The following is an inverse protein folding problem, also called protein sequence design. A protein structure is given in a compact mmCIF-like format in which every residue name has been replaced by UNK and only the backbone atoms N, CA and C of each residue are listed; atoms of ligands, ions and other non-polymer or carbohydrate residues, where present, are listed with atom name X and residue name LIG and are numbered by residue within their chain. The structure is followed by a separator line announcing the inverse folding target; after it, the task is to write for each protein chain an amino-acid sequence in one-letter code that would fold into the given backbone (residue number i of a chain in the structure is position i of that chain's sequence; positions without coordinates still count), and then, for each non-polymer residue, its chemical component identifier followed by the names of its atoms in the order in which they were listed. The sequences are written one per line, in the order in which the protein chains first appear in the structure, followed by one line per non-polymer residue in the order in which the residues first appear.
data_IF_405350800575
#
_entry.id   IF_405350800575
#
_cell.length_a   1.000
_cell.length_b   1.000
_cell.length_c   1.000
_cell.angle_alpha   90.00
_cell.angle_beta   90.00
_cell.angle_gamma   90.00
#
_symmetry.space_group_name_H-M   'P 1'
#
loop_
_entity.id
_entity.type
_entity.pdbx_description
1 polymer ?
#
# COMPACT_ATOMS: atom_id res chain seq x y z
N UNK A 1 28.11 -22.38 27.98
CA UNK A 1 27.24 -22.06 26.80
C UNK A 1 28.19 -21.80 26.13
N UNK A 2 27.85 -21.86 24.85
CA UNK A 2 29.10 -21.57 23.36
C UNK A 2 28.50 -20.16 23.28
N UNK A 3 29.55 -19.17 23.15
CA UNK A 3 29.34 -17.92 22.71
C UNK A 3 28.86 -17.61 21.52
N UNK A 4 28.43 -17.02 20.70
CA UNK A 4 27.84 -16.24 19.55
C UNK A 4 28.44 -16.08 18.72
N UNK A 5 30.37 -15.87 18.80
CA UNK A 5 30.91 -15.59 18.49
C UNK A 5 31.64 -16.38 17.15
N UNK A 6 31.33 -17.67 17.17
CA UNK A 6 31.78 -18.63 16.22
C UNK A 6 30.13 -18.91 15.04
N UNK A 7 29.23 -18.00 14.81
CA UNK A 7 28.31 -17.79 13.77
C UNK A 7 28.76 -17.43 12.74
N UNK A 8 29.35 -16.76 12.16
CA UNK A 8 29.66 -15.82 10.93
C UNK A 8 30.27 -17.10 9.94
N UNK A 9 30.68 -18.67 10.42
CA UNK A 9 30.82 -19.48 9.13
C UNK A 9 29.28 -19.93 8.47
N UNK A 10 29.06 -19.45 7.13
CA UNK A 10 28.19 -20.24 6.53
C UNK A 10 28.84 -21.25 5.91
N UNK A 11 28.08 -22.48 7.24
CA UNK A 11 28.10 -23.80 7.09
C UNK A 11 27.70 -24.70 5.68
N UNK A 12 26.56 -24.17 5.11
CA UNK A 12 25.59 -25.07 3.90
C UNK A 12 24.85 -23.44 3.83
N UNK A 13 25.70 -23.25 2.27
CA UNK A 13 25.03 -23.05 0.79
C UNK A 13 23.82 -24.31 0.30
N UNK A 14 22.68 -23.58 0.35
CA UNK A 14 21.28 -24.77 -0.30
C UNK A 14 21.77 -25.39 -1.39
N UNK A 15 22.20 -26.46 -2.34
CA UNK A 15 22.23 -26.65 -3.60
C UNK A 15 20.89 -26.04 -4.14
N UNK A 16 20.86 -26.20 -5.83
CA UNK A 16 19.62 -25.83 -6.44
C UNK A 16 18.75 -27.35 -6.01
N UNK A 17 18.70 -28.25 -6.39
CA UNK A 17 18.55 -29.61 -6.00
C UNK A 17 18.25 -29.55 -5.11
N UNK A 18 18.46 -28.97 -3.75
CA UNK A 18 17.67 -29.10 -2.57
C UNK A 18 16.63 -28.12 -2.70
N UNK A 19 16.94 -26.97 -3.10
CA UNK A 19 15.75 -25.53 -3.16
C UNK A 19 14.75 -26.31 -3.93
N UNK A 20 14.78 -26.94 -4.91
CA UNK A 20 14.00 -27.79 -5.92
C UNK A 20 13.20 -28.42 -5.29
N UNK A 21 13.80 -29.27 -4.38
CA UNK A 21 12.82 -30.20 -3.48
C UNK A 21 12.43 -30.17 -2.18
N UNK A 22 12.48 -28.43 -1.97
CA UNK A 22 11.50 -27.63 -0.60
C UNK A 22 10.51 -27.03 -1.28
N UNK A 23 9.11 -27.14 -0.19
CA UNK A 23 8.01 -26.24 -0.50
C UNK A 23 8.57 -24.77 -1.13
N UNK A 24 9.81 -23.97 -0.96
CA UNK A 24 10.04 -22.68 -1.59
C UNK A 24 10.07 -23.07 -3.18
N UNK A 25 10.12 -23.91 -3.99
CA UNK A 25 10.40 -24.27 -5.19
C UNK A 25 9.03 -24.08 -5.74
N UNK A 26 8.06 -25.03 -5.11
CA UNK A 26 7.15 -25.37 -5.08
C UNK A 26 6.12 -24.00 -5.19
N UNK A 27 6.54 -23.29 -4.06
CA UNK A 27 6.01 -22.10 -3.84
C UNK A 27 6.21 -20.88 -4.61
N UNK A 28 7.72 -21.20 -5.49
CA UNK A 28 8.36 -20.28 -6.37
C UNK A 28 7.67 -20.12 -8.01
N UNK A 29 7.15 -22.01 -7.91
CA UNK A 29 6.78 -22.06 -9.44
C UNK A 29 4.79 -21.84 -9.23
N UNK A 30 4.15 -21.65 -7.87
CA UNK A 30 2.44 -21.23 -7.62
C UNK A 30 2.60 -20.08 -7.64
N UNK A 31 3.68 -18.80 -7.04
CA UNK A 31 3.52 -17.54 -7.12
C UNK A 31 4.14 -17.03 -8.25
N UNK A 32 4.81 -17.50 -9.68
CA UNK A 32 4.76 -17.12 -10.56
C UNK A 32 6.30 -16.00 -10.48
N UNK A 33 7.24 -16.50 -9.55
CA UNK A 33 8.52 -15.99 -9.31
C UNK A 33 9.84 -16.61 -10.68
N UNK A 34 9.34 -16.33 -11.74
CA UNK A 34 10.41 -17.37 -13.05
C UNK A 34 11.64 -16.82 -13.02
N UNK A 35 11.60 -15.23 -13.53
CA UNK A 35 13.15 -14.66 -13.18
C UNK A 35 13.85 -14.05 -12.51
N UNK A 36 14.55 -14.54 -11.48
CA UNK A 36 15.29 -14.28 -10.66
C UNK A 36 16.75 -14.73 -10.29
N UNK A 37 17.89 -13.93 -10.50
CA UNK A 37 19.22 -13.77 -10.72
C UNK A 37 19.41 -14.67 -9.23
N UNK A 38 19.71 -15.21 -8.61
CA UNK A 38 19.54 -15.58 -7.24
C UNK A 38 18.79 -15.99 -6.32
N UNK A 39 18.75 -17.32 -5.16
CA UNK A 39 17.44 -17.39 -4.68
C UNK A 39 17.86 -16.23 -3.21
N UNK A 40 19.10 -16.25 -2.89
CA UNK A 40 19.46 -15.09 -1.75
C UNK A 40 20.74 -14.64 -1.88
N UNK A 41 20.91 -13.51 -1.64
CA UNK A 41 22.19 -12.69 -1.70
C UNK A 41 22.36 -12.09 -0.13
N UNK A 42 23.00 -12.18 0.72
CA UNK A 42 23.16 -11.62 1.95
C UNK A 42 24.50 -11.19 2.07
N UNK A 43 25.43 -10.23 0.72
CA UNK A 43 26.46 -10.19 1.01
C UNK A 43 26.54 -8.46 1.64
N UNK A 44 25.93 -7.67 2.17
CA UNK A 44 25.71 -6.91 3.02
C UNK A 44 25.21 -7.38 4.65
N UNK A 45 25.33 -8.97 5.21
CA UNK A 45 25.01 -9.05 6.16
C UNK A 45 23.80 -9.79 6.38
N UNK A 46 23.42 -10.77 7.52
CA UNK A 46 21.86 -11.35 7.38
C UNK A 46 20.90 -10.38 7.16
N UNK A 47 21.07 -9.59 8.21
CA UNK A 47 20.50 -7.98 8.26
C UNK A 47 19.74 -7.22 7.00
N UNK A 48 20.27 -7.67 5.74
CA UNK A 48 20.56 -6.78 4.70
C UNK A 48 20.54 -7.95 3.29
N UNK A 49 19.90 -9.32 3.58
CA UNK A 49 19.06 -10.06 3.08
C UNK A 49 18.47 -10.26 1.80
N UNK A 50 18.98 -9.82 0.85
CA UNK A 50 17.82 -9.63 -1.04
C UNK A 50 18.01 -11.34 -0.95
N UNK A 51 16.13 -11.16 -1.61
CA UNK A 51 15.64 -13.00 -1.41
C UNK A 51 14.96 -12.87 -2.84
N UNK A 52 15.21 -13.27 -3.29
CA UNK A 52 15.24 -13.21 -5.31
C UNK A 52 15.82 -12.28 -6.09
N UNK A 53 16.68 -11.39 -5.64
CA UNK A 53 17.31 -10.34 -6.79
C UNK A 53 16.95 -10.73 -7.78
N UNK A 54 16.80 -9.55 -8.70
CA UNK A 54 16.32 -9.97 -10.10
C UNK A 54 15.02 -10.32 -10.45
N UNK A 55 14.09 -11.24 -9.31
CA UNK A 55 13.15 -11.77 -9.31
C UNK A 55 11.88 -10.75 -9.57
N UNK A 56 10.61 -10.79 -10.08
CA UNK A 56 9.56 -10.09 -10.48
C UNK A 56 8.40 -10.50 -10.26
N UNK A 57 7.70 -10.07 -9.57
CA UNK A 57 5.98 -10.63 -8.78
C UNK A 57 5.20 -9.40 -8.46
N UNK A 58 4.38 -10.04 -9.00
CA UNK A 58 2.74 -9.22 -9.58
C UNK A 58 1.89 -9.44 -8.28
N UNK A 59 1.61 -9.10 -7.12
CA UNK A 59 1.19 -8.81 -5.85
C UNK A 59 -1.27 -9.33 -6.38
N UNK A 60 -1.30 -8.49 -7.25
CA UNK A 60 -2.31 -8.46 -8.17
C UNK A 60 -2.97 -9.86 -8.90
N UNK A 61 -1.86 -10.50 -9.81
CA UNK A 61 -1.78 -11.76 -10.22
C UNK A 61 -1.59 -12.54 -9.17
N UNK A 62 -1.26 -12.50 -8.30
CA UNK A 62 -0.84 -13.89 -7.30
C UNK A 62 -2.41 -13.80 -6.68
N UNK A 63 -2.88 -12.68 -6.21
CA UNK A 63 -3.73 -12.91 -5.28
C UNK A 63 -5.08 -13.00 -6.33
N UNK A 64 -5.33 -12.37 -7.60
CA UNK A 64 -6.88 -11.98 -7.89
C UNK A 64 -6.48 -12.62 -9.54
N UNK A 65 -5.62 -12.22 -10.11
CA UNK A 65 -5.97 -12.22 -11.79
C UNK A 65 -5.63 -13.76 -12.05
N UNK A 66 -4.99 -14.74 -11.42
CA UNK A 66 -4.63 -15.92 -12.00
C UNK A 66 -5.92 -16.94 -11.61
N UNK A 67 -6.66 -16.10 -10.72
CA UNK A 67 -7.75 -16.83 -9.85
C UNK A 67 -9.25 -16.82 -10.59
N UNK A 68 -9.22 -15.35 -11.02
CA UNK A 68 -9.75 -15.12 -12.12
C UNK A 68 -10.08 -15.70 -13.25
N UNK A 69 -8.92 -15.82 -13.85
CA UNK A 69 -8.84 -16.30 -14.73
C UNK A 69 -8.85 -18.18 -15.66
N UNK A 70 -8.54 -18.68 -13.93
CA UNK A 70 -9.14 -19.62 -13.67
C UNK A 70 -10.67 -20.10 -13.65
N UNK A 71 -11.06 -20.81 -14.50
CA UNK A 71 -12.70 -21.31 -15.23
C UNK A 71 -13.25 -21.32 -14.07
N UNK A 72 -13.00 -22.61 -12.74
CA UNK A 72 -13.78 -22.88 -11.67
C UNK A 72 -13.41 -21.96 -10.73
N UNK A 73 -12.55 -21.65 -10.45
CA UNK A 73 -11.80 -20.83 -9.00
C UNK A 73 -12.44 -19.13 -9.25
N UNK A 74 -12.65 -18.76 -10.51
CA UNK A 74 -13.33 -17.51 -11.06
C UNK A 74 -14.50 -17.88 -10.17
N UNK A 75 -15.40 -18.28 -10.12
CA UNK A 75 -16.95 -18.59 -9.27
C UNK A 75 -16.40 -18.31 -7.75
N UNK A 76 -15.58 -18.43 -7.22
CA UNK A 76 -15.56 -18.88 -5.82
C UNK A 76 -15.37 -17.69 -4.90
N UNK A 77 -16.14 -17.32 -4.09
CA UNK A 77 -16.10 -15.94 -3.56
C UNK A 77 -14.42 -15.85 -2.82
N UNK A 78 -14.04 -14.51 -3.29
CA UNK A 78 -13.15 -14.48 -2.60
C UNK A 78 -13.13 -12.96 -1.66
N UNK A 79 -14.39 -12.00 -1.51
CA UNK A 79 -14.56 -11.21 -0.66
C UNK A 79 -16.05 -11.76 -0.33
N UNK A 80 -16.42 -11.59 1.56
CA UNK A 80 -17.27 -11.63 2.06
C UNK A 80 -17.56 -10.49 2.79
N UNK A 81 -17.98 -9.44 2.35
CA UNK A 81 -18.31 -7.94 3.07
C UNK A 81 -19.65 -7.98 4.24
N UNK A 82 -19.04 -7.88 5.62
CA UNK A 82 -20.40 -7.63 6.18
C UNK A 82 -20.64 -6.28 6.90
N UNK A 83 -21.68 -5.42 6.37
CA UNK A 83 -21.95 -4.60 6.69
C UNK A 83 -22.72 -4.13 8.37
N UNK A 84 -22.48 -3.15 8.81
CA UNK A 84 -22.82 -2.42 10.75
C UNK A 84 -24.15 -3.17 10.87
N UNK A 85 -25.38 -2.93 9.70
CA UNK A 85 -26.25 -3.68 9.81
C UNK A 85 -26.99 -4.81 9.43
N UNK A 86 -25.83 -5.89 9.21
CA UNK A 86 -26.03 -6.99 9.01
C UNK A 86 -26.08 -7.10 7.41
N UNK A 87 -25.69 -6.65 6.55
CA UNK A 87 -25.66 -6.65 4.99
C UNK A 87 -24.65 -7.36 4.82
N UNK A 88 -24.37 -8.28 4.33
CA UNK A 88 -23.65 -8.71 3.65
C UNK A 88 -23.77 -9.21 1.96
N UNK A 89 -22.49 -8.66 1.24
CA UNK A 89 -22.00 -8.63 0.49
C UNK A 89 -20.96 -9.72 -0.35
N UNK A 90 -21.06 -10.55 -1.19
CA UNK A 90 -20.07 -11.67 -1.70
C UNK A 90 -19.73 -11.00 -2.79
N UNK A 91 -18.31 -11.09 -3.31
CA UNK A 91 -17.73 -10.96 -4.58
C UNK A 91 -16.73 -12.58 -4.94
N UNK A 92 -16.94 -12.56 -6.07
CA UNK A 92 -16.39 -14.07 -6.27
C UNK A 92 -15.10 -13.40 -7.04
N UNK A 93 -14.21 -14.13 -7.87
CA UNK A 93 -12.56 -13.76 -7.64
C UNK A 93 -12.44 -12.89 -9.46
N UNK A 94 -13.99 -13.34 -10.02
CA UNK A 94 -14.26 -13.00 -11.82
C UNK A 94 -14.49 -11.57 -10.99
N UNK A 95 -15.77 -11.65 -10.08
CA UNK A 95 -15.90 -9.69 -9.69
C UNK A 95 -14.92 -8.56 -9.74
N UNK A 96 -14.27 -9.71 -8.25
CA UNK A 96 -12.75 -8.99 -7.84
C UNK A 96 -11.72 -9.03 -9.01
N UNK A 97 -11.53 -9.44 -9.56
CA UNK A 97 -10.67 -8.97 -10.78
C UNK A 97 -11.39 -8.09 -12.18
N UNK A 98 -12.76 -8.20 -12.17
CA UNK A 98 -13.32 -7.22 -13.12
C UNK A 98 -12.61 -5.89 -12.65
N UNK A 99 -13.72 -5.57 -10.91
CA UNK A 99 -13.38 -4.17 -10.52
C UNK A 99 -11.62 -3.58 -10.24
N UNK A 100 -11.47 -4.69 -9.73
CA UNK A 100 -9.60 -4.62 -9.62
C UNK A 100 -9.23 -3.80 -11.12
N UNK A 101 -9.40 -4.51 -11.74
CA UNK A 101 -8.85 -4.01 -13.58
C UNK A 101 -9.22 -2.86 -13.83
N UNK A 102 -10.86 -2.39 -13.77
CA UNK A 102 -11.57 -1.36 -13.56
C UNK A 102 -11.12 -0.06 -12.67
N UNK A 103 -10.39 -0.27 -12.06
CA UNK A 103 -9.67 0.68 -10.98
C UNK A 103 -8.01 1.01 -11.67
N UNK A 104 -7.40 -0.16 -12.02
CA UNK A 104 -6.28 0.03 -12.39
C UNK A 104 -5.97 0.82 -14.01
N UNK A 105 -7.26 0.61 -14.67
CA UNK A 105 -7.39 1.03 -16.20
C UNK A 105 -7.66 2.79 -15.72
N UNK A 106 -8.74 2.91 -14.99
CA UNK A 106 -9.00 4.34 -14.63
C UNK A 106 -7.69 5.05 -13.91
N UNK A 107 -6.85 4.43 -12.98
CA UNK A 107 -5.50 5.04 -12.65
C UNK A 107 -4.55 5.35 -13.95
N UNK A 108 -4.31 3.97 -14.62
CA UNK A 108 -3.79 4.35 -15.93
C UNK A 108 -4.10 5.43 -17.02
N UNK A 109 -5.56 5.40 -16.96
CA UNK A 109 -6.10 6.28 -18.02
C UNK A 109 -5.91 7.90 -17.53
N UNK A 110 -5.61 7.85 -16.00
CA UNK A 110 -5.30 9.49 -15.38
C UNK A 110 -3.73 9.64 -15.10
N UNK A 111 -3.00 8.94 -16.19
CA UNK A 111 -1.20 8.90 -16.42
C UNK A 111 -0.61 8.36 -15.30
N UNK A 112 -0.82 7.28 -14.20
CA UNK A 112 -0.23 6.90 -13.12
C UNK A 112 0.51 5.40 -13.61
N UNK A 113 1.55 6.00 -13.49
CA UNK A 113 2.74 5.01 -14.12
C UNK A 113 3.67 3.79 -12.77
N UNK A 114 4.05 3.36 -13.00
CA UNK A 114 4.80 2.13 -11.94
C UNK A 114 5.58 3.40 -11.44
N UNK A 115 6.38 3.42 -10.08
CA UNK A 115 6.95 4.39 -9.61
C UNK A 115 6.83 5.62 -9.54
N UNK A 116 5.27 5.72 -9.83
CA UNK A 116 5.09 7.51 -9.51
C UNK A 116 4.99 7.67 -7.72
N UNK A 117 5.24 8.81 -7.59
CA UNK A 117 5.71 9.44 -6.29
C UNK A 117 5.08 9.34 -4.81
N UNK A 118 3.65 9.13 -5.26
CA UNK A 118 3.15 8.76 -4.35
C UNK A 118 2.38 7.13 -4.17
N UNK A 119 3.24 7.08 -2.93
CA UNK A 119 2.63 5.45 -2.34
C UNK A 119 1.17 5.17 -1.93
N UNK A 120 0.84 6.09 -0.86
CA UNK A 120 -0.51 6.29 -0.41
C UNK A 120 -0.90 7.55 -0.74
N UNK A 121 -2.49 8.03 -0.44
CA UNK A 121 -3.19 9.21 -0.58
C UNK A 121 -4.53 9.29 0.28
N UNK A 122 -4.60 10.38 1.03
CA UNK A 122 -5.86 10.06 1.65
C UNK A 122 -6.31 11.29 1.45
N UNK A 123 -7.59 11.93 1.18
CA UNK A 123 -8.28 13.17 1.29
C UNK A 123 -9.87 12.90 2.34
N UNK A 124 -9.60 14.28 2.89
CA UNK A 124 -10.21 15.02 4.13
C UNK A 124 -10.90 15.94 3.67
N UNK A 125 -12.02 15.97 4.07
CA UNK A 125 -13.35 17.31 3.93
C UNK A 125 -12.65 18.20 5.21
N UNK A 126 -12.84 19.37 5.21
CA UNK A 126 -12.30 20.49 6.08
C UNK A 126 -13.27 21.74 6.14
N UNK A 127 -13.54 22.08 7.33
CA UNK A 127 -14.18 23.43 7.27
C UNK A 127 -13.46 24.52 6.30
N UNK A 128 -14.46 25.43 5.62
CA UNK A 128 -13.56 26.48 4.58
C UNK A 128 -14.12 27.97 4.96
N UNK A 129 -13.85 28.98 5.69
CA UNK A 129 -14.45 30.13 5.20
C UNK A 129 -14.98 30.90 4.41
N UNK A 130 -14.39 30.68 2.90
CA UNK A 130 -14.83 30.67 1.49
C UNK A 130 -15.68 29.94 1.16
N UNK A 131 -15.59 28.36 0.95
CA UNK A 131 -15.86 27.57 0.58
C UNK A 131 -17.22 26.66 0.74
N UNK A 132 -17.21 26.55 2.49
CA UNK A 132 -17.89 26.19 3.11
C UNK A 132 -17.18 24.96 3.42
N UNK A 133 -16.85 24.32 2.49
CA UNK A 133 -15.55 23.23 2.52
C UNK A 133 -14.80 22.98 1.54
N UNK A 134 -13.35 23.01 2.14
CA UNK A 134 -12.25 22.59 1.30
C UNK A 134 -11.44 20.69 1.28
N UNK A 135 -11.38 20.41 0.52
CA UNK A 135 -10.60 18.98 0.54
C UNK A 135 -8.44 19.66 1.09
N UNK A 136 -8.25 18.93 1.91
CA UNK A 136 -6.96 18.35 1.85
C UNK A 136 -6.45 16.96 1.81
N UNK A 137 -5.37 17.24 0.96
CA UNK A 137 -4.75 15.70 0.94
C UNK A 137 -3.93 15.17 1.23
N UNK A 138 -3.86 14.40 1.96
CA UNK A 138 -2.13 13.73 2.90
C UNK A 138 -2.18 12.48 1.88
N UNK A 139 -0.47 12.41 1.80
CA UNK A 139 0.63 12.30 0.96
C UNK A 139 1.54 11.19 1.55
N UNK A 140 1.74 9.62 1.51
CA UNK A 140 2.70 9.26 1.94
C UNK A 140 3.67 8.70 0.38
N UNK A 141 4.95 9.48 0.64
CA UNK A 141 5.85 9.26 -0.64
C UNK A 141 6.14 8.00 -0.75
N UNK A 142 6.99 7.37 -1.95
CA UNK A 142 7.66 6.55 -2.10
C UNK A 142 9.12 6.23 -1.54
N UNK A 143 9.72 5.23 -1.26
CA UNK A 143 11.11 5.86 -0.25
C UNK A 143 11.82 6.63 -1.00
N UNK A 144 12.01 6.35 -2.31
CA UNK A 144 12.96 7.37 -3.33
C UNK A 144 12.65 8.71 -3.55
N UNK A 145 11.68 9.17 -2.92
CA UNK A 145 10.78 10.23 -3.52
C UNK A 145 10.96 11.58 -2.29
N UNK A 146 11.34 12.72 -2.92
CA UNK A 146 11.29 13.71 -2.17
C UNK A 146 10.34 14.63 -2.03
N UNK A 147 9.59 14.94 -0.65
CA UNK A 147 9.00 16.17 -0.46
C UNK A 147 9.14 17.42 -1.33
N UNK A 148 9.11 18.19 -2.05
CA UNK A 148 9.20 19.47 -2.57
C UNK A 148 7.99 20.44 -2.80
N UNK A 149 8.04 21.07 -2.66
CA UNK A 149 7.06 22.39 -3.02
C UNK A 149 6.67 22.33 -4.75
N UNK A 150 7.89 21.82 -5.61
CA UNK A 150 6.94 22.29 -7.03
C UNK A 150 5.86 20.45 -7.04
N UNK A 151 6.48 18.92 -6.38
CA UNK A 151 5.61 18.08 -6.43
C UNK A 151 4.19 18.20 -5.55
N UNK A 152 4.44 19.42 -4.28
CA UNK A 152 2.72 19.72 -3.98
C UNK A 152 2.04 19.98 -4.71
N UNK A 153 2.55 21.58 -5.95
CA UNK A 153 1.85 21.88 -6.65
C UNK A 153 1.28 21.22 -7.64
N UNK A 154 2.28 20.34 -7.98
CA UNK A 154 2.00 19.35 -9.06
C UNK A 154 0.45 18.55 -9.03
N UNK A 155 0.44 17.41 -7.99
CA UNK A 155 -0.52 16.59 -7.13
C UNK A 155 -1.79 17.64 -6.90
N UNK A 156 -1.63 18.95 -6.50
CA UNK A 156 -2.70 19.88 -6.37
C UNK A 156 -3.49 20.09 -7.89
N UNK A 157 -2.43 20.80 -8.40
CA UNK A 157 -2.85 21.01 -10.11
C UNK A 157 -3.52 19.77 -11.00
N UNK A 158 -2.63 18.80 -10.96
CA UNK A 158 -3.61 17.43 -11.41
C UNK A 158 -4.87 17.01 -10.71
N UNK A 159 -5.29 16.65 -9.59
CA UNK A 159 -6.54 17.03 -8.97
C UNK A 159 -7.24 17.94 -9.38
N UNK A 160 -6.97 19.38 -9.94
CA UNK A 160 -7.48 20.04 -10.13
C UNK A 160 -8.33 20.14 -11.63
N UNK A 161 -7.17 19.52 -12.49
CA UNK A 161 -7.29 19.26 -13.81
C UNK A 161 -8.39 17.95 -13.94
N UNK A 162 -8.33 17.42 -13.16
CA UNK A 162 -8.56 15.34 -13.62
C UNK A 162 -10.49 15.43 -13.34
N UNK A 163 -10.55 16.49 -12.06
CA UNK A 163 -11.73 15.87 -11.30
C UNK A 163 -12.63 17.47 -11.08
N UNK A 164 -11.87 18.60 -11.24
CA UNK A 164 -12.32 20.13 -11.45
C UNK A 164 -11.74 20.70 -10.27
N UNK A 165 -11.95 22.31 -10.43
CA UNK A 165 -11.81 23.53 -9.30
C UNK A 165 -12.05 23.09 -7.93
N UNK A 166 -13.34 22.76 -7.74
CA UNK A 166 -14.21 22.45 -6.12
C UNK A 166 -13.22 21.03 -5.23
N UNK A 167 -12.69 20.28 -6.13
CA UNK A 167 -11.70 19.09 -5.42
C UNK A 167 -10.60 19.15 -5.59
N UNK A 168 -9.73 20.42 -6.25
CA UNK A 168 -8.87 20.46 -6.22
C UNK A 168 -8.01 20.87 -4.44
N UNK A 169 -6.73 20.31 -4.07
CA UNK A 169 -6.67 19.88 -2.71
C UNK A 169 -6.11 21.89 -2.18
N UNK A 170 -6.76 22.46 -1.38
CA UNK A 170 -6.44 23.64 -0.32
C UNK A 170 -5.17 23.18 -0.23
N UNK A 171 -4.51 22.11 0.78
CA UNK A 171 -3.41 21.77 0.64
C UNK A 171 -3.04 20.21 0.50
N UNK A 172 -1.68 19.92 0.51
CA UNK A 172 -1.02 18.61 0.11
C UNK A 172 0.03 18.35 0.93
N UNK A 173 -0.38 17.87 2.03
CA UNK A 173 0.89 17.49 3.19
C UNK A 173 1.28 15.80 3.56
N UNK A 174 2.89 16.36 2.99
CA UNK A 174 3.22 15.12 3.11
C UNK A 174 3.77 14.15 4.68
N UNK A 175 3.43 13.16 4.85
CA UNK A 175 3.03 12.39 6.29
C UNK A 175 4.13 10.82 5.68
N UNK A 176 4.40 10.67 7.01
CA UNK A 176 5.38 9.09 6.94
C UNK A 176 4.28 8.14 7.20
N UNK A 177 3.46 8.09 7.60
CA UNK A 177 2.68 6.92 7.65
C UNK A 177 0.86 7.67 7.85
N UNK A 178 0.11 6.95 7.77
CA UNK A 178 -1.34 7.36 8.31
C UNK A 178 -2.08 6.57 9.54
N UNK A 179 -2.27 7.40 10.70
CA UNK A 179 -3.52 6.73 11.57
C UNK A 179 -4.05 5.56 11.05
N UNK A 180 -3.91 4.48 11.53
CA UNK A 180 -4.72 3.57 11.10
C UNK A 180 -5.01 2.72 12.70
N UNK A 181 -6.53 2.07 13.02
CA UNK A 181 -7.24 1.13 13.62
C UNK A 181 -6.12 -0.06 13.67
N UNK A 182 -6.23 -1.28 14.33
CA UNK A 182 -5.87 -2.47 14.55
C UNK A 182 -6.08 -3.16 13.42
N UNK A 183 -7.51 -2.91 12.32
CA UNK A 183 -7.78 -3.80 11.69
C UNK A 183 -7.26 -2.85 10.38
N UNK A 184 -6.11 -1.88 10.11
CA UNK A 184 -5.84 -1.32 9.15
C UNK A 184 -6.51 -0.53 8.31
N UNK A 185 -7.44 0.06 8.82
CA UNK A 185 -8.26 1.01 8.50
C UNK A 185 -7.98 2.47 8.53
N UNK A 186 -7.63 3.44 7.88
CA UNK A 186 -7.09 4.63 8.29
C UNK A 186 -8.45 5.33 8.74
N UNK A 187 -7.83 6.05 10.43
CA UNK A 187 -8.94 6.87 10.90
C UNK A 187 -8.88 8.46 10.29
N UNK A 188 -9.80 8.49 8.95
CA UNK A 188 -9.72 10.01 8.25
C UNK A 188 -10.32 10.97 9.31
N UNK A 189 -11.07 11.16 10.38
CA UNK A 189 -11.27 11.81 11.52
C UNK A 189 -10.37 12.17 11.91
N UNK A 190 -9.70 11.27 12.46
CA UNK A 190 -8.47 12.01 13.00
C UNK A 190 -7.43 13.06 12.20
N UNK A 191 -7.22 12.89 10.91
CA UNK A 191 -6.58 13.54 9.85
C UNK A 191 -7.59 15.01 10.07
N UNK A 192 -8.51 14.73 9.66
CA UNK A 192 -9.50 16.14 9.59
C UNK A 192 -9.56 16.84 11.02
N UNK A 193 -9.53 16.34 12.01
CA UNK A 193 -9.48 16.65 13.00
C UNK A 193 -8.44 17.63 13.66
N UNK A 194 -7.17 16.84 13.15
CA UNK A 194 -5.80 17.30 13.01
C UNK A 194 -5.00 18.68 12.57
N UNK A 195 -6.15 18.60 11.41
CA UNK A 195 -5.95 19.30 10.88
C UNK A 195 -6.99 20.66 10.84
N UNK A 196 -7.73 20.51 11.11
CA UNK A 196 -8.55 21.68 12.03
C UNK A 196 -8.43 22.22 13.30
N UNK A 197 -7.36 21.42 13.91
CA UNK A 197 -6.93 21.45 15.49
C UNK A 197 -8.00 21.44 16.42
N UNK A 198 -9.11 20.53 15.94
CA UNK A 198 -9.83 20.09 16.83
C UNK A 198 -9.63 18.78 17.51
N UNK A 199 -10.22 18.45 18.29
CA UNK A 199 -10.47 17.12 19.38
C UNK A 199 -11.07 15.71 18.16
N UNK A 200 -9.75 14.76 17.88
CA UNK A 200 -10.24 13.33 17.27
C UNK A 200 -10.88 12.69 17.76
N UNK A 201 -11.31 12.50 18.93
CA UNK A 201 -12.37 12.14 19.84
C UNK A 201 -11.73 10.36 20.36
N UNK A 202 -12.03 9.88 20.18
CA UNK A 202 -11.76 8.21 20.34
C UNK A 202 -11.20 7.28 19.60
N UNK A 203 -9.87 7.44 20.25
CA UNK A 203 -8.41 7.03 19.80
C UNK A 203 -8.33 5.37 19.86
N UNK A 204 -9.31 4.82 20.65
CA UNK A 204 -8.90 3.47 22.03
C UNK A 204 -8.55 2.58 20.41
N UNK A 205 -8.67 2.45 19.54
CA UNK A 205 -8.74 1.28 18.55
C UNK A 205 -7.19 1.43 17.65
N UNK A 206 -6.80 2.87 17.67
CA UNK A 206 -5.58 2.73 17.17
C UNK A 206 -4.42 1.96 17.47
N UNK A 207 -3.77 1.23 15.82
CA UNK A 207 -2.31 0.58 16.45
C UNK A 207 -1.16 1.47 15.61
N UNK A 208 -1.34 2.61 15.45
CA UNK A 208 0.12 2.92 15.45
C UNK A 208 -0.47 5.04 16.07
N UNK A 209 -0.27 5.14 17.15
CA UNK A 209 -0.42 5.98 17.95
C UNK A 209 0.47 7.52 17.40
N UNK A 210 2.28 7.18 17.04
CA UNK A 210 3.10 8.42 16.51
C UNK A 210 2.38 8.66 15.09
N UNK A 211 1.72 8.10 14.58
CA UNK A 211 1.12 8.68 13.29
C UNK A 211 0.34 10.05 13.38
N UNK A 212 -0.05 10.43 14.65
CA UNK A 212 -0.67 11.31 14.75
C UNK A 212 -0.02 12.47 14.90
N UNK A 213 1.34 12.24 15.63
CA UNK A 213 2.22 13.36 15.89
C UNK A 213 2.47 14.19 14.55
N UNK A 214 2.74 12.78 13.41
CA UNK A 214 2.77 13.35 12.21
C UNK A 214 2.27 14.16 11.24
N UNK A 215 0.91 13.96 11.53
CA UNK A 215 -0.41 14.79 10.64
C UNK A 215 -0.67 15.91 10.98
N UNK A 216 -0.49 16.44 12.12
CA UNK A 216 -0.39 17.96 12.50
C UNK A 216 -0.14 18.71 11.59
N UNK A 217 -1.37 19.99 11.61
CA UNK A 217 -0.45 20.88 11.05
C UNK A 217 0.57 21.87 11.26
N UNK A 218 1.65 21.62 10.29
CA UNK A 218 3.49 22.37 10.63
C UNK A 218 2.68 23.75 9.72
N UNK A 219 2.20 24.60 10.73
CA UNK A 219 1.65 26.21 10.57
C UNK A 219 2.97 27.03 10.05
#
# INVERSE_FOLDING_TARGET
MPSLSDADEVVHESSREFVESTNVYEFMQRYDIEDYDAVRDDCEGPQFTDWYPGGRINAAHNVVDRHAADAEAREDVAVCWEGEEGEVRKMTFGDLGAEANGVANALAARGVETGDAVNQAAAVGVPDETTGQAVVAYVVLEPDSKETEDLRVELREHVGAELGKPFRPRDVLFVEEFPKTQSGKIIRRAMAAAYAGEDPGDLSSIENPEALDGIEAKH
#
